data_IF_240574993277
#
_entry.id   IF_240574993277
#
_cell.length_a   1.000
_cell.length_b   1.000
_cell.length_c   1.000
_cell.angle_alpha   90.00
_cell.angle_beta   90.00
_cell.angle_gamma   90.00
#
_symmetry.space_group_name_H-M   'P 1'
#
loop_
_entity.id
_entity.type
_entity.pdbx_description
1 polymer ?
#
# COMPACT_ATOMS: atom_id res chain seq x y z
N UNK A 1 5.42 -4.57 -8.49
CA UNK A 1 4.28 -5.81 -7.89
C UNK A 1 3.23 -5.86 -7.92
N UNK A 2 2.58 -6.68 -8.37
CA UNK A 2 1.05 -6.40 -8.46
C UNK A 2 0.41 -7.00 -7.23
N UNK A 3 -0.43 -5.93 -6.26
CA UNK A 3 -1.11 -6.32 -5.08
C UNK A 3 -2.48 -7.11 -5.19
N UNK A 4 -3.25 -8.04 -4.70
CA UNK A 4 -4.65 -8.36 -5.03
C UNK A 4 -5.46 -7.21 -3.84
N UNK A 5 -5.21 -6.55 -2.87
CA UNK A 5 -6.35 -5.75 -2.55
C UNK A 5 -5.57 -4.23 -2.10
N UNK A 6 -4.71 -3.68 -3.35
CA UNK A 6 -3.67 -2.48 -2.34
C UNK A 6 -3.45 -1.89 -4.15
N UNK A 7 -3.83 -0.99 -4.05
CA UNK A 7 -3.57 -0.05 -5.33
C UNK A 7 -2.57 0.97 -4.47
N UNK A 8 -0.53 0.83 -4.90
CA UNK A 8 0.32 1.72 -4.76
C UNK A 8 0.49 2.37 -6.11
N UNK A 9 0.49 3.95 -5.87
CA UNK A 9 1.61 4.64 -7.07
C UNK A 9 2.61 5.57 -6.13
N UNK A 10 3.40 5.55 -6.95
CA UNK A 10 4.98 5.86 -6.68
C UNK A 10 5.42 6.88 -7.29
N UNK A 11 5.72 7.95 -6.51
CA UNK A 11 6.51 9.02 -6.61
C UNK A 11 7.37 9.62 -5.37
N UNK A 12 7.66 10.86 -5.38
CA UNK A 12 8.07 11.47 -4.05
C UNK A 12 6.96 11.31 -3.15
N UNK A 13 5.87 11.10 -3.08
CA UNK A 13 5.19 11.08 -2.11
C UNK A 13 4.11 9.94 -2.88
N UNK A 14 4.30 8.75 -1.68
CA UNK A 14 4.16 7.32 -2.63
C UNK A 14 2.44 7.06 -1.68
N UNK A 15 1.46 7.02 -2.84
CA UNK A 15 0.12 6.33 -2.48
C UNK A 15 0.03 5.30 -2.62
N UNK A 16 -0.55 5.04 -0.98
CA UNK A 16 -1.36 3.33 -0.66
C UNK A 16 -2.32 2.98 -0.64
N UNK A 17 -3.33 2.72 -1.47
CA UNK A 17 -4.86 2.91 -1.54
C UNK A 17 -5.42 1.34 -0.81
N UNK A 18 -5.90 0.70 -0.17
CA UNK A 18 -6.58 -0.06 0.23
C UNK A 18 -8.25 -0.44 -0.79
N UNK A 19 -7.91 -1.40 -1.69
CA UNK A 19 -8.79 -0.99 -2.61
C UNK A 19 -9.83 -2.47 -2.53
N UNK A 20 -10.57 -2.70 -1.35
CA UNK A 20 -11.95 -3.36 -0.83
C UNK A 20 -12.98 -3.00 -0.82
N UNK A 21 -13.43 -2.83 -1.87
CA UNK A 21 -14.71 -1.91 -1.27
C UNK A 21 -16.07 -2.64 -1.10
N UNK A 22 -15.77 -4.28 -1.32
CA UNK A 22 -16.84 -5.28 -1.36
C UNK A 22 -16.80 -5.48 0.39
N UNK A 23 -15.79 -5.21 0.94
CA UNK A 23 -15.22 -5.53 2.43
C UNK A 23 -15.27 -4.25 3.42
N UNK A 24 -15.89 -3.10 3.28
CA UNK A 24 -15.34 -1.90 3.70
C UNK A 24 -14.25 -1.62 3.87
N UNK A 25 -13.13 -2.04 3.78
CA UNK A 25 -11.84 -2.06 3.62
C UNK A 25 -11.24 -2.89 5.35
N UNK A 26 -12.22 -3.66 5.46
CA UNK A 26 -11.47 -4.73 6.32
C UNK A 26 -10.17 -5.40 6.24
N UNK A 27 -9.41 -5.06 7.11
CA UNK A 27 -7.99 -5.70 6.99
C UNK A 27 -7.80 -7.16 7.41
N UNK A 28 -7.60 -8.34 6.38
CA UNK A 28 -7.33 -9.32 7.10
C UNK A 28 -5.96 -9.69 6.65
N UNK A 29 -5.45 -10.77 7.02
CA UNK A 29 -4.05 -11.01 7.40
C UNK A 29 -3.18 -11.18 5.79
N UNK A 30 -4.08 -11.49 5.22
CA UNK A 30 -3.30 -10.81 3.52
C UNK A 30 -3.00 -9.37 3.37
N UNK A 31 -3.93 -9.12 3.16
CA UNK A 31 -4.14 -7.15 3.26
C UNK A 31 -2.48 -6.63 4.34
N UNK A 32 -2.61 -6.96 5.23
CA UNK A 32 -1.84 -6.85 5.83
C UNK A 32 -0.24 -6.89 5.48
N UNK A 33 0.21 -8.12 5.49
CA UNK A 33 0.87 -8.74 4.72
C UNK A 33 1.72 -7.83 3.28
N UNK A 34 0.50 -7.92 2.43
CA UNK A 34 0.24 -6.62 1.43
C UNK A 34 1.15 -5.47 1.83
N UNK A 35 0.34 -4.75 2.57
CA UNK A 35 0.84 -3.58 3.33
C UNK A 35 2.27 -3.76 3.48
N UNK A 36 2.34 -4.06 4.56
CA UNK A 36 3.81 -4.36 5.11
C UNK A 36 5.13 -4.66 3.70
N UNK A 37 4.75 -5.59 2.82
CA UNK A 37 5.76 -5.74 1.74
C UNK A 37 5.99 -4.00 1.13
N UNK A 38 4.51 -3.37 1.12
CA UNK A 38 4.52 -2.19 -0.08
C UNK A 38 5.16 -1.19 0.75
N UNK A 39 5.31 -1.18 2.41
CA UNK A 39 6.05 -0.13 2.96
C UNK A 39 7.57 -0.55 3.01
N UNK A 40 7.81 -2.08 3.07
CA UNK A 40 9.44 -2.31 2.85
C UNK A 40 10.16 -2.09 1.87
N UNK A 41 9.13 -2.31 0.42
CA UNK A 41 9.27 -1.91 -0.40
C UNK A 41 9.77 -0.34 -0.73
N UNK A 42 8.93 0.66 -0.29
CA UNK A 42 8.49 2.04 -0.42
C UNK A 42 9.72 3.00 0.42
N UNK A 43 9.94 2.77 1.39
CA UNK A 43 11.02 2.68 2.96
C UNK A 43 12.25 2.19 1.76
N UNK A 44 12.31 1.52 0.99
CA UNK A 44 13.71 0.93 0.22
C UNK A 44 14.26 1.66 -0.54
N UNK A 45 13.40 2.62 -1.01
CA UNK A 45 13.07 3.70 -2.52
C UNK A 45 13.52 4.92 -1.76
N UNK A 46 14.81 5.73 -2.53
CA UNK A 46 15.06 6.59 -1.62
C UNK A 46 14.80 7.85 -2.40
N UNK A 47 14.12 7.86 -3.09
CA UNK A 47 13.19 8.62 -4.20
C UNK A 47 12.08 8.90 -3.56
N UNK A 48 11.14 7.68 -2.54
CA UNK A 48 10.22 8.16 -1.49
C UNK A 48 10.42 8.89 -0.39
N UNK A 49 9.63 10.34 -0.71
CA UNK A 49 9.71 11.03 1.27
C UNK A 49 8.61 10.83 2.47
N UNK A 50 7.92 10.81 1.51
CA UNK A 50 6.47 9.92 2.50
C UNK A 50 5.63 9.23 1.57
N UNK A 51 4.66 8.55 3.08
CA UNK A 51 4.18 7.52 2.40
C UNK A 51 2.35 7.68 2.92
N UNK A 52 1.61 8.11 2.02
CA UNK A 52 -0.06 8.09 2.43
C UNK A 52 -0.64 6.70 2.13
N UNK A 53 -0.83 6.44 3.17
CA UNK A 53 -1.75 5.39 3.56
C UNK A 53 -3.67 5.50 3.28
N UNK A 54 -4.43 5.32 2.64
CA UNK A 54 -5.93 5.48 2.40
C UNK A 54 -6.95 4.33 1.87
N UNK A 55 -7.69 4.21 2.33
CA UNK A 55 -8.81 3.11 2.02
C UNK A 55 -10.46 3.67 1.37
#
# INVERSE_FOLDING_TARGET
MSYANLIVEKGKIATVTINRPKVLNALNKDTLAEIKAAFDDLAADPEVKVIILTG
#
